data_IF_130508451379
#
_entry.id   IF_130508451379
#
_cell.length_a   1.000
_cell.length_b   1.000
_cell.length_c   1.000
_cell.angle_alpha   90.00
_cell.angle_beta   90.00
_cell.angle_gamma   90.00
#
_symmetry.space_group_name_H-M   'P 1'
#
loop_
_entity.id
_entity.type
_entity.pdbx_description
1 polymer ?
#
# COMPACT_ATOMS: atom_id res chain seq x y z
N UNK A 1 -11.77 -1.40 -3.15
CA UNK A 1 -12.75 -0.82 -2.83
C UNK A 1 -12.70 0.36 -4.25
N UNK A 2 -12.93 0.84 -4.71
CA UNK A 2 -13.15 2.16 -5.21
C UNK A 2 -12.15 3.29 -5.30
N UNK A 3 -11.47 3.39 -4.35
CA UNK A 3 -10.09 4.23 -3.65
C UNK A 3 -11.08 5.16 -3.06
N UNK A 4 -9.78 5.96 -1.95
CA UNK A 4 -10.17 6.85 -1.24
C UNK A 4 -11.47 8.10 -1.51
N UNK A 5 -11.78 8.77 -2.78
CA UNK A 5 -12.13 9.75 -3.07
C UNK A 5 -13.52 9.47 -2.99
N UNK A 6 -13.92 7.87 -3.66
CA UNK A 6 -15.71 7.21 -3.25
C UNK A 6 -15.29 7.13 -1.91
N UNK A 7 -14.78 6.88 -1.41
CA UNK A 7 -14.84 6.66 -0.12
C UNK A 7 -15.00 8.06 0.49
N UNK A 8 -15.06 8.88 0.20
CA UNK A 8 -15.08 10.49 0.49
C UNK A 8 -16.21 11.08 -0.38
N UNK A 9 -16.44 10.14 -0.84
CA UNK A 9 -18.00 10.58 -2.26
C UNK A 9 -17.96 11.63 -3.08
N UNK A 10 -16.15 11.99 -3.17
CA UNK A 10 -16.29 12.75 -4.00
C UNK A 10 -15.32 12.40 -5.34
N UNK A 11 -15.28 11.54 -6.05
CA UNK A 11 -14.75 10.77 -6.86
C UNK A 11 -15.57 11.40 -8.44
N UNK A 12 -16.58 11.86 -8.05
CA UNK A 12 -16.99 12.66 -9.63
C UNK A 12 -16.69 14.10 -9.33
N UNK A 13 -15.77 14.68 -9.06
CA UNK A 13 -15.21 15.65 -8.91
C UNK A 13 -13.52 15.73 -9.31
N UNK A 14 -12.82 14.58 -9.78
CA UNK A 14 -11.82 13.92 -10.36
C UNK A 14 -11.99 13.70 -11.97
N UNK A 15 -11.06 14.59 -12.29
CA UNK A 15 -11.35 14.52 -13.83
C UNK A 15 -10.66 13.28 -14.72
N UNK A 16 -9.85 12.65 -13.95
CA UNK A 16 -8.01 11.91 -13.79
C UNK A 16 -7.88 11.19 -12.88
N UNK A 17 -8.58 10.16 -12.78
CA UNK A 17 -8.24 8.67 -12.06
C UNK A 17 -7.12 8.37 -12.68
N UNK A 18 -5.50 7.88 -11.66
CA UNK A 18 -4.96 7.32 -12.03
C UNK A 18 -4.22 6.12 -11.17
N UNK A 19 -4.13 5.06 -11.42
CA UNK A 19 -3.91 3.74 -10.18
C UNK A 19 -2.81 2.82 -10.64
N UNK A 20 -2.04 1.83 -10.09
CA UNK A 20 -1.44 0.69 -10.34
C UNK A 20 -2.03 -0.42 -10.15
N UNK A 21 -1.65 -1.62 -10.78
CA UNK A 21 -2.31 -2.96 -10.73
C UNK A 21 -1.18 -3.59 -9.95
N UNK A 22 -0.18 -2.68 -9.69
CA UNK A 22 0.80 -3.59 -8.56
C UNK A 22 0.77 -3.89 -7.14
N UNK A 23 -0.31 -3.06 -6.97
CA UNK A 23 -0.52 -3.10 -5.00
C UNK A 23 -1.44 -3.79 -4.85
N UNK A 24 -2.75 -3.57 -4.99
CA UNK A 24 -3.78 -4.48 -3.97
C UNK A 24 -4.25 -5.04 -5.22
N UNK A 25 -3.73 -5.09 -6.41
CA UNK A 25 -4.44 -6.06 -7.80
C UNK A 25 -3.16 -6.80 -7.72
N UNK A 26 -2.11 -7.24 -7.09
CA UNK A 26 -0.98 -8.21 -7.13
C UNK A 26 -1.01 -8.56 -8.43
N UNK A 27 -1.20 -7.60 -9.58
CA UNK A 27 -0.17 -7.36 -10.96
C UNK A 27 0.71 -6.95 -11.17
N UNK A 28 1.05 -6.48 -12.64
CA UNK A 28 1.75 -5.36 -12.97
C UNK A 28 1.20 -4.03 -13.82
N UNK A 29 1.59 -2.90 -13.59
CA UNK A 29 1.28 -1.82 -15.05
C UNK A 29 0.59 -0.83 -14.39
N UNK A 30 -0.18 0.22 -14.49
CA UNK A 30 -0.79 1.43 -14.14
C UNK A 30 -1.72 1.66 -14.81
N UNK A 31 -2.72 2.53 -14.62
CA UNK A 31 -4.10 2.70 -15.86
C UNK A 31 -4.16 4.20 -15.37
N UNK A 32 -5.10 4.22 -16.33
CA UNK A 32 -5.47 5.87 -16.32
C UNK A 32 -7.06 5.78 -16.88
N UNK A 33 -8.04 6.24 -16.22
CA UNK A 33 -9.54 6.40 -16.43
C UNK A 33 -10.15 8.01 -16.12
N UNK A 34 -10.36 7.99 -17.30
CA UNK A 34 -10.93 9.66 -17.88
C UNK A 34 -12.49 9.60 -18.29
N UNK A 35 -12.52 10.66 -18.86
CA UNK A 35 -13.51 11.11 -19.92
C UNK A 35 -12.99 10.38 -21.47
N UNK A 36 -14.17 10.28 -22.70
CA UNK A 36 -13.26 9.88 -23.62
C UNK A 36 -12.37 10.65 -24.49
N UNK A 37 -12.62 11.63 -24.57
CA UNK A 37 -11.84 13.27 -24.78
C UNK A 37 -10.47 12.84 -24.63
N UNK A 38 -10.72 12.56 -23.08
CA UNK A 38 -8.96 13.01 -22.36
C UNK A 38 -8.18 11.66 -22.77
N UNK A 39 -8.96 10.64 -22.90
CA UNK A 39 -8.47 9.47 -23.04
C UNK A 39 -7.79 9.34 -24.50
N UNK A 40 -8.86 9.87 -25.65
CA UNK A 40 -8.12 9.79 -26.81
C UNK A 40 -6.97 10.81 -26.58
N UNK A 41 -6.44 12.16 -26.83
CA UNK A 41 -5.81 12.83 -26.56
C UNK A 41 -4.51 12.05 -25.86
N UNK A 42 -4.74 11.39 -24.79
CA UNK A 42 -3.62 10.66 -24.15
C UNK A 42 -3.22 9.35 -25.42
N UNK A 43 -4.26 8.73 -26.26
CA UNK A 43 -3.52 7.78 -27.23
C UNK A 43 -2.78 8.23 -28.02
N UNK A 44 -3.06 9.37 -28.38
CA UNK A 44 -2.56 10.29 -29.56
C UNK A 44 -0.99 10.74 -29.20
N UNK A 45 -1.14 11.58 -28.08
CA UNK A 45 0.01 12.50 -27.53
C UNK A 45 1.14 11.52 -26.60
N UNK A 46 0.60 10.68 -25.75
CA UNK A 46 1.41 10.43 -24.07
C UNK A 46 2.58 9.16 -24.88
N UNK A 47 3.64 9.47 -24.73
CA UNK A 47 5.21 8.69 -25.79
C UNK A 47 5.36 7.82 -24.92
N UNK A 48 4.64 7.89 -23.44
CA UNK A 48 4.88 6.37 -22.48
C UNK A 48 4.20 5.39 -23.29
N UNK A 49 3.14 6.18 -23.36
CA UNK A 49 1.69 4.52 -24.32
C UNK A 49 2.30 4.72 -25.54
N UNK A 50 2.54 5.38 -26.66
CA UNK A 50 2.89 5.06 -28.23
C UNK A 50 4.06 4.73 -28.04
N UNK A 51 5.45 4.76 -27.65
CA UNK A 51 6.70 3.65 -27.16
C UNK A 51 6.74 2.79 -26.50
N UNK A 52 5.70 2.60 -25.70
CA UNK A 52 5.72 1.74 -24.98
C UNK A 52 5.93 0.35 -25.05
N UNK A 53 5.80 -0.69 -25.08
CA UNK A 53 5.63 -2.23 -25.15
C UNK A 53 4.40 -2.75 -24.21
N UNK A 54 3.33 -3.25 -24.94
CA UNK A 54 2.21 -3.45 -24.28
C UNK A 54 2.16 -4.37 -23.03
N UNK A 55 1.33 -4.53 -22.20
CA UNK A 55 1.65 -4.81 -21.19
C UNK A 55 1.30 -6.96 -21.49
N UNK A 56 1.94 -7.14 -20.20
CA UNK A 56 1.82 -9.14 -20.61
C UNK A 56 0.47 -9.70 -20.51
N UNK A 57 0.09 -10.15 -21.55
CA UNK A 57 -1.22 -10.88 -21.16
C UNK A 57 -1.84 -11.19 -20.16
N UNK A 58 -0.61 -12.24 -19.86
CA UNK A 58 -0.75 -12.67 -18.50
C UNK A 58 -1.11 -11.87 -17.00
N UNK A 59 -0.42 -10.81 -16.98
CA UNK A 59 -0.27 -9.51 -15.88
C UNK A 59 -1.82 -9.01 -16.09
N UNK A 60 -2.57 -8.80 -17.89
CA UNK A 60 -3.72 -7.88 -17.33
C UNK A 60 -4.41 -9.05 -17.49
N UNK A 61 -5.07 -10.50 -17.29
CA UNK A 61 -5.65 -11.12 -16.82
C UNK A 61 -5.65 -11.71 -15.69
N UNK A 62 -4.82 -11.31 -15.24
CA UNK A 62 -4.85 -11.66 -13.16
C UNK A 62 -5.34 -10.06 -12.78
N UNK A 63 -4.94 -9.16 -13.30
CA UNK A 63 -5.48 -7.43 -12.69
C UNK A 63 -7.03 -8.06 -13.30
N UNK A 64 -7.45 -7.68 -13.97
CA UNK A 64 -8.86 -7.99 -14.62
C UNK A 64 -9.83 -8.73 -13.34
N UNK A 65 -8.93 -10.34 -13.10
CA UNK A 65 -9.52 -11.11 -12.33
C UNK A 65 -9.74 -10.60 -10.79
N UNK A 66 -8.25 -9.72 -10.57
CA UNK A 66 -8.28 -8.98 -9.30
C UNK A 66 -9.45 -7.92 -8.67
N UNK A 67 -9.49 -7.09 -10.37
CA UNK A 67 -10.44 -6.16 -9.88
C UNK A 67 -12.31 -6.79 -9.89
N UNK A 68 -12.23 -7.92 -10.72
CA UNK A 68 -13.82 -8.90 -10.25
C UNK A 68 -13.71 -9.36 -8.39
N UNK A 69 -12.47 -9.89 -7.88
CA UNK A 69 -12.48 -10.12 -6.86
C UNK A 69 -13.17 -8.74 -5.87
N UNK A 70 -12.18 -7.74 -6.53
CA UNK A 70 -12.06 -6.67 -5.72
C UNK A 70 -13.25 -5.85 -5.53
N UNK A 71 -14.51 -5.78 -6.61
CA UNK A 71 -15.73 -5.62 -6.67
C UNK A 71 -16.86 -6.35 -5.60
N UNK A 72 -16.38 -7.94 -5.80
CA UNK A 72 -17.25 -8.53 -4.91
C UNK A 72 -17.53 -8.90 -3.78
N UNK A 73 -18.34 -9.85 -2.62
CA UNK A 73 -18.34 -9.49 -1.59
C UNK A 73 -17.04 -9.95 -0.17
N UNK A 74 -16.22 -11.38 -1.42
CA UNK A 74 -14.87 -11.59 -1.00
C UNK A 74 -14.47 -9.94 -0.71
N UNK A 75 -13.96 -9.24 -1.68
CA UNK A 75 -13.40 -7.92 -1.73
C UNK A 75 -13.74 -6.94 -0.73
N UNK A 76 -15.15 -6.71 -0.43
CA UNK A 76 -15.79 -6.40 0.83
C UNK A 76 -15.03 -7.11 2.25
N UNK A 77 -15.00 -8.59 2.54
CA UNK A 77 -14.80 -9.00 3.56
C UNK A 77 -13.10 -9.08 3.99
N UNK A 78 -12.33 -8.89 2.58
CA UNK A 78 -10.75 -8.60 3.15
C UNK A 78 -10.39 -6.89 3.26
N UNK A 79 -11.42 -5.91 2.95
CA UNK A 79 -11.22 -4.61 3.33
C UNK A 79 -11.68 -4.27 4.76
N UNK A 80 -12.60 -5.26 5.19
CA UNK A 80 -13.11 -4.96 6.71
C UNK A 80 -12.07 -5.60 7.16
N UNK A 81 -11.54 -6.52 6.95
CA UNK A 81 -10.52 -7.52 7.67
C UNK A 81 -9.18 -6.92 7.72
N UNK A 82 -8.74 -6.08 6.88
CA UNK A 82 -7.99 -5.11 6.94
C UNK A 82 -7.84 -3.49 8.09
N UNK A 83 -9.30 -3.42 8.08
CA UNK A 83 -9.99 -2.36 8.31
C UNK A 83 -9.90 -2.57 9.91
N UNK A 84 -10.23 -4.14 10.02
CA UNK A 84 -10.03 -4.38 12.03
C UNK A 84 -8.55 -4.22 12.35
N UNK A 85 -7.73 -4.99 11.06
CA UNK A 85 -6.04 -5.41 11.83
C UNK A 85 -5.34 -3.46 11.96
N UNK A 86 -5.68 -2.66 10.95
CA UNK A 86 -5.47 -1.21 11.35
C UNK A 86 -6.24 -0.53 12.26
N UNK A 87 -6.97 -1.17 12.94
CA UNK A 87 -7.48 -0.42 14.19
C UNK A 87 -7.07 -1.30 15.52
N UNK A 88 -7.10 -2.41 14.71
CA UNK A 88 -6.10 -3.36 16.30
C UNK A 88 -4.42 -2.61 16.70
N UNK A 89 -4.11 -2.44 15.29
CA UNK A 89 -2.63 -1.91 15.34
C UNK A 89 -2.35 -0.49 15.81
N UNK A 90 -3.77 0.23 16.11
CA UNK A 90 -3.96 1.83 16.23
C UNK A 90 -4.21 1.28 18.59
N UNK A 91 -4.76 0.40 18.39
CA UNK A 91 -4.93 0.65 19.85
C UNK A 91 -4.02 -0.07 20.75
N UNK A 92 -2.84 -0.24 19.76
CA UNK A 92 -2.27 -0.66 20.60
C UNK A 92 -0.73 0.18 20.18
N UNK A 93 -0.56 0.92 19.47
CA UNK A 93 0.14 2.00 19.06
C UNK A 93 -0.87 3.40 18.48
N UNK A 94 -0.90 4.06 19.83
CA UNK A 94 -1.52 5.49 19.20
C UNK A 94 -1.48 6.67 18.65
N UNK A 95 0.15 6.56 18.70
CA UNK A 95 0.47 7.33 17.39
C UNK A 95 0.46 7.14 15.58
N UNK A 96 -0.04 5.90 16.10
CA UNK A 96 -0.40 5.37 14.38
C UNK A 96 -1.44 6.25 13.41
N UNK A 97 -1.15 6.23 12.26
CA UNK A 97 -2.09 6.63 11.03
C UNK A 97 -3.16 5.84 10.91
N UNK A 98 -4.07 7.21 10.45
CA UNK A 98 -5.50 6.25 9.09
C UNK A 98 -4.80 5.98 7.98
N UNK A 99 -4.29 4.31 8.13
CA UNK A 99 -4.60 3.57 6.73
C UNK A 99 -3.55 2.25 7.03
N UNK A 100 -3.67 1.68 5.94
CA UNK A 100 -2.74 0.36 5.98
C UNK A 100 -1.80 0.51 6.14
N UNK A 101 -0.64 1.35 5.22
CA UNK A 101 0.67 1.95 5.86
C UNK A 101 0.85 2.35 7.34
N UNK A 102 2.59 2.00 7.81
CA UNK A 102 2.40 2.86 9.48
C UNK A 102 3.99 2.71 9.61
N UNK A 103 4.11 4.45 9.38
CA UNK A 103 5.36 4.57 9.77
C UNK A 103 6.18 4.09 11.24
N UNK A 104 7.17 3.69 11.51
CA UNK A 104 7.31 3.68 12.52
C UNK A 104 9.05 3.98 12.35
N UNK A 105 9.37 5.24 13.48
CA UNK A 105 10.16 6.44 12.77
C UNK A 105 11.12 6.27 14.35
N UNK A 106 12.55 6.07 13.65
CA UNK A 106 13.63 5.44 14.28
C UNK A 106 15.06 6.30 13.91
N UNK A 107 14.93 7.76 13.35
CA UNK A 107 15.60 8.67 12.78
C UNK A 107 16.79 8.02 12.47
N UNK A 108 17.59 7.22 12.96
CA UNK A 108 18.62 6.89 12.64
C UNK A 108 19.02 4.94 11.78
N UNK A 109 19.85 5.16 10.96
CA UNK A 109 19.89 4.42 9.52
C UNK A 109 20.35 3.07 10.63
N UNK A 110 21.01 3.49 11.87
CA UNK A 110 21.80 1.87 11.99
C UNK A 110 20.88 1.83 13.17
N UNK A 111 19.80 2.02 14.17
CA UNK A 111 18.78 1.61 14.82
C UNK A 111 18.08 0.88 14.08
N UNK A 112 17.62 1.58 12.57
CA UNK A 112 16.44 1.18 11.78
C UNK A 112 16.89 -0.47 11.28
N UNK A 113 18.17 -0.23 10.68
CA UNK A 113 18.57 -1.91 10.02
C UNK A 113 18.51 -2.93 11.42
N UNK A 114 19.21 -2.41 12.61
CA UNK A 114 19.30 -3.35 13.87
C UNK A 114 17.46 -3.96 14.00
N UNK A 115 16.74 -2.78 14.09
CA UNK A 115 15.62 -2.92 14.07
C UNK A 115 14.75 -4.13 13.14
N UNK A 116 15.25 -3.65 12.28
CA UNK A 116 14.87 -4.76 10.59
C UNK A 116 15.43 -6.29 10.71
N UNK A 117 16.65 -6.47 11.23
CA UNK A 117 17.21 -6.81 11.18
C UNK A 117 17.00 -8.11 13.06
N UNK A 118 16.40 -8.05 13.36
CA UNK A 118 15.39 -8.12 14.48
C UNK A 118 14.31 -8.83 14.46
N UNK A 119 13.48 -8.37 14.00
CA UNK A 119 12.18 -8.79 13.24
C UNK A 119 12.31 -9.70 12.37
N UNK A 120 13.15 -9.73 11.34
CA UNK A 120 13.47 -10.32 10.24
C UNK A 120 13.95 -11.95 10.86
N UNK A 121 14.14 -11.71 12.40
CA UNK A 121 15.15 -13.19 12.94
C UNK A 121 13.43 -13.65 13.69
N UNK A 122 12.44 -13.20 13.99
CA UNK A 122 11.81 -13.57 14.64
C UNK A 122 10.61 -14.11 13.63
N UNK A 123 10.80 -14.17 11.86
CA UNK A 123 10.21 -14.26 10.63
C UNK A 123 8.58 -12.97 10.65
N UNK A 124 9.19 -11.67 11.45
CA UNK A 124 8.70 -10.33 10.80
C UNK A 124 9.34 -9.63 9.65
N UNK A 125 8.91 -10.20 8.18
CA UNK A 125 9.64 -9.02 7.47
C UNK A 125 8.76 -7.51 7.35
N UNK A 126 9.93 -6.13 7.28
CA UNK A 126 9.29 -5.19 7.30
C UNK A 126 10.46 -4.13 6.33
N UNK A 127 10.02 -3.34 5.75
CA UNK A 127 10.99 -2.62 5.09
C UNK A 127 11.43 -1.46 5.79
N UNK A 128 13.31 -1.52 5.79
CA UNK A 128 13.77 -0.12 6.31
C UNK A 128 13.95 0.70 5.47
N UNK A 129 13.15 1.72 5.42
CA UNK A 129 13.16 3.33 4.73
C UNK A 129 14.46 3.68 5.35
N UNK A 130 15.39 4.31 4.29
CA UNK A 130 16.43 5.52 4.41
C UNK A 130 16.87 6.56 3.52
N UNK A 131 17.41 7.73 3.77
CA UNK A 131 18.24 8.53 2.66
C UNK A 131 18.88 7.46 1.49
N UNK A 132 18.73 7.96 0.18
CA UNK A 132 17.94 9.07 0.38
C UNK A 132 16.72 9.27 -0.03
N UNK A 133 15.56 7.58 -0.02
CA UNK A 133 14.15 7.94 -0.09
C UNK A 133 13.60 8.33 1.11
N UNK A 134 14.53 8.97 2.50
CA UNK A 134 13.32 9.29 3.00
C UNK A 134 14.13 10.59 3.93
N UNK A 135 14.12 12.11 4.15
CA UNK A 135 14.72 12.91 4.22
C UNK A 135 16.15 12.43 5.85
N UNK A 136 16.89 13.29 5.98
CA UNK A 136 18.00 12.73 6.95
C UNK A 136 17.51 12.82 8.34
N UNK A 137 17.68 11.85 9.22
CA UNK A 137 17.36 11.75 10.43
C UNK A 137 15.83 11.91 10.43
N UNK A 138 15.36 10.96 9.39
CA UNK A 138 13.78 10.31 9.74
C UNK A 138 13.45 8.88 8.77
N UNK A 139 14.56 8.12 8.92
CA UNK A 139 14.94 6.54 8.87
C UNK A 139 13.77 6.14 9.70
N UNK A 140 12.79 5.28 9.07
CA UNK A 140 11.63 4.43 9.74
C UNK A 140 11.91 2.86 9.14
N UNK A 141 10.59 2.21 9.98
CA UNK A 141 10.47 0.96 9.06
C UNK A 141 9.22 1.44 8.89
N UNK A 142 8.66 0.56 7.50
CA UNK A 142 7.81 0.88 7.07
C UNK A 142 6.67 -0.14 7.02
N UNK A 143 5.70 -0.57 8.09
CA UNK A 143 5.16 -1.35 7.80
C UNK A 143 3.63 -1.31 7.36
N UNK A 144 3.36 -2.73 6.32
CA UNK A 144 2.41 -2.80 5.57
C UNK A 144 1.46 -3.48 6.15
N UNK A 145 -0.12 -3.59 6.72
CA UNK A 145 -0.66 -4.44 7.24
C UNK A 145 -1.55 -4.49 6.04
N UNK A 146 -2.05 -5.93 6.15
CA UNK A 146 -2.71 -6.79 5.24
C UNK A 146 -4.25 -7.55 5.69
N UNK A 147 -5.12 -7.48 5.14
CA UNK A 147 -6.13 -8.23 5.28
C UNK A 147 -5.53 -9.70 5.53
N UNK A 148 -4.51 -10.21 5.27
CA UNK A 148 -4.46 -11.09 5.62
C UNK A 148 -3.68 -11.87 6.88
N UNK A 149 -3.35 -11.22 7.88
CA UNK A 149 -2.58 -10.77 9.01
C UNK A 149 -3.66 -11.62 9.97
N UNK A 150 -3.32 -12.38 11.16
CA UNK A 150 -4.09 -12.35 12.20
C UNK A 150 -3.56 -11.78 12.97
N UNK A 151 -4.73 -11.37 14.01
CA UNK A 151 -4.51 -10.64 14.69
C UNK A 151 -3.27 -10.76 16.37
N UNK A 152 -3.13 -11.90 15.98
CA UNK A 152 -1.99 -12.79 16.93
C UNK A 152 -0.58 -12.09 16.16
N UNK A 153 -0.22 -12.13 15.27
CA UNK A 153 0.99 -11.69 14.30
C UNK A 153 0.86 -9.81 14.34
N UNK A 154 -0.01 -9.42 14.49
CA UNK A 154 -0.49 -7.71 14.83
C UNK A 154 0.51 -7.51 16.34
N UNK A 155 -0.50 -8.12 17.32
CA UNK A 155 0.04 -7.89 18.48
C UNK A 155 1.93 -7.85 18.58
N UNK A 156 2.42 -9.26 18.24
CA UNK A 156 3.23 -9.59 17.99
C UNK A 156 4.61 -8.49 17.61
N UNK A 157 3.70 -8.38 16.25
CA UNK A 157 4.44 -7.30 15.46
C UNK A 157 4.70 -6.11 16.28
N UNK A 158 3.95 -5.51 17.09
CA UNK A 158 3.98 -4.20 18.20
C UNK A 158 4.75 -4.65 19.08
N UNK A 159 4.44 -5.48 19.58
CA UNK A 159 5.45 -5.97 20.85
C UNK A 159 7.10 -6.27 20.61
N UNK A 160 7.18 -6.67 19.52
CA UNK A 160 8.78 -6.35 18.83
C UNK A 160 9.00 -4.96 18.43
N UNK A 161 8.19 -4.10 17.70
CA UNK A 161 8.44 -3.24 17.52
C UNK A 161 8.98 -2.17 19.06
N UNK A 162 7.83 -2.15 20.00
CA UNK A 162 8.58 -1.74 21.18
C UNK A 162 9.66 -1.89 21.88
N UNK A 163 10.29 -2.85 21.38
CA UNK A 163 11.96 -3.08 22.14
C UNK A 163 12.68 -1.94 21.09
N UNK A 164 12.36 -1.33 20.09
CA UNK A 164 13.16 -0.40 19.62
C UNK A 164 12.08 1.24 19.40
N UNK A 165 11.99 2.08 20.66
CA UNK A 165 10.71 2.91 20.63
C UNK A 165 10.86 4.01 19.54
N UNK A 166 9.80 4.06 19.16
CA UNK A 166 9.63 5.15 17.70
C UNK A 166 10.02 6.81 18.82
N UNK A 167 10.29 7.31 17.91
CA UNK A 167 10.67 8.86 18.23
C UNK A 167 9.93 10.01 17.68
#
# INVERSE_FOLDING_TARGET
GAGWAAERGCAHRIDIHMGTLGKSLGSSGGFVAASAEIIDHFLNEARTFLYGTAPAPAAMAAATEALAVLGSAEGNRLRENLRRNILLYASLHPASRQGPIQPWILKSNDVTVRARNHLRSLGLEVAAIRPPTVPEGTARLRISLSARHSPAEVRRLVEELARFPAE
#
